data_IF_159940787099
#
_entry.id   IF_159940787099
#
_cell.length_a   1.000
_cell.length_b   1.000
_cell.length_c   1.000
_cell.angle_alpha   90.00
_cell.angle_beta   90.00
_cell.angle_gamma   90.00
#
_symmetry.space_group_name_H-M   'P 1'
#
loop_
_entity.id
_entity.type
_entity.pdbx_description
1 polymer ?
#
# COMPACT_ATOMS: atom_id res chain seq x y z
N UNK A 1 25.45 -13.33 -7.13
CA UNK A 1 26.33 -12.22 -6.25
C UNK A 1 27.12 -11.35 -7.48
N UNK A 2 26.66 -9.84 -7.33
CA UNK A 2 25.75 -9.07 -6.20
C UNK A 2 24.59 -8.58 -6.82
N UNK A 3 23.78 -8.05 -6.41
CA UNK A 3 23.10 -6.66 -6.71
C UNK A 3 24.06 -5.84 -7.59
N UNK A 4 23.45 -5.27 -8.96
CA UNK A 4 23.26 -4.23 -9.10
C UNK A 4 22.33 -3.53 -8.10
N UNK A 5 22.29 -2.69 -7.07
CA UNK A 5 22.42 -1.23 -6.99
C UNK A 5 21.54 -0.39 -8.17
N UNK A 6 20.15 -1.04 -8.35
CA UNK A 6 19.49 0.27 -8.98
C UNK A 6 19.41 1.76 -8.59
N UNK A 7 20.04 2.13 -9.51
CA UNK A 7 20.71 4.08 -8.69
C UNK A 7 19.22 4.39 -8.59
N UNK A 8 19.07 4.90 -7.39
CA UNK A 8 18.25 5.82 -6.57
C UNK A 8 17.32 6.53 -8.23
N UNK A 9 16.35 6.48 -8.44
CA UNK A 9 15.79 7.27 -9.37
C UNK A 9 15.72 8.42 -8.61
N UNK A 10 16.38 9.43 -8.81
CA UNK A 10 16.35 11.17 -8.09
C UNK A 10 14.79 11.42 -9.39
N UNK A 11 13.87 11.46 -8.56
CA UNK A 11 12.91 11.45 -9.08
C UNK A 11 11.51 12.39 -8.03
N UNK A 12 11.36 13.74 -8.15
CA UNK A 12 10.46 14.56 -7.33
C UNK A 12 11.32 14.76 -5.46
N UNK A 13 11.96 15.86 -5.64
CA UNK A 13 11.73 17.00 -4.45
C UNK A 13 9.71 17.08 -3.86
N UNK A 14 9.75 16.37 -3.09
CA UNK A 14 8.90 16.71 -2.17
C UNK A 14 7.69 18.10 -2.50
N UNK A 15 6.94 17.87 -3.96
CA UNK A 15 6.49 18.19 -4.58
C UNK A 15 5.44 19.49 -3.94
N UNK A 16 6.36 20.24 -3.78
CA UNK A 16 5.34 22.03 -3.69
C UNK A 16 3.60 22.18 -3.68
N UNK A 17 3.12 21.47 -2.99
CA UNK A 17 1.78 21.51 -2.72
C UNK A 17 0.98 20.99 -1.92
N UNK A 18 1.83 20.01 -1.02
CA UNK A 18 0.81 19.43 0.67
C UNK A 18 1.65 20.45 1.32
N UNK A 19 0.42 21.25 1.99
CA UNK A 19 0.67 21.92 3.26
C UNK A 19 0.04 21.69 4.44
N UNK A 20 0.36 20.59 4.56
CA UNK A 20 -0.01 20.09 6.18
C UNK A 20 0.96 18.97 6.69
N UNK A 21 1.87 19.07 7.64
CA UNK A 21 1.78 17.04 8.37
C UNK A 21 3.36 16.57 7.88
N UNK A 22 3.84 17.15 6.86
CA UNK A 22 4.93 16.27 6.30
C UNK A 22 6.60 16.68 7.08
N UNK A 23 6.31 17.23 8.39
CA UNK A 23 7.04 16.58 9.60
C UNK A 23 7.08 15.56 9.98
N UNK A 24 5.66 14.81 10.05
CA UNK A 24 5.42 13.57 11.03
C UNK A 24 5.74 12.34 10.34
N UNK A 25 6.21 12.62 9.03
CA UNK A 25 6.60 11.45 8.10
C UNK A 25 8.64 11.13 8.61
N UNK A 26 8.79 9.35 8.03
CA UNK A 26 10.21 9.76 8.14
C UNK A 26 11.36 10.65 7.25
N UNK A 27 11.90 11.60 8.25
CA UNK A 27 12.89 12.12 7.07
C UNK A 27 13.51 11.70 5.29
N UNK A 28 12.90 9.75 5.48
CA UNK A 28 13.71 9.36 4.34
C UNK A 28 12.32 9.33 2.95
N UNK A 29 11.02 9.36 3.63
CA UNK A 29 10.12 8.96 3.39
C UNK A 29 9.74 9.58 1.79
N UNK A 30 10.11 8.41 1.05
CA UNK A 30 9.00 8.76 -0.19
C UNK A 30 7.64 8.31 -0.46
N UNK A 31 6.97 9.76 -1.11
CA UNK A 31 5.54 9.76 -1.45
C UNK A 31 5.20 9.54 -2.69
N UNK A 32 4.65 8.75 -3.15
CA UNK A 32 4.45 8.19 -4.68
C UNK A 32 2.95 8.69 -5.27
N UNK A 33 3.12 8.80 -6.23
CA UNK A 33 2.28 9.65 -6.87
C UNK A 33 1.57 8.43 -7.72
N UNK A 34 0.39 8.56 -8.91
CA UNK A 34 -0.41 7.80 -9.80
C UNK A 34 0.54 7.47 -10.82
N UNK A 35 1.36 8.29 -10.80
CA UNK A 35 2.31 8.09 -12.18
C UNK A 35 3.62 7.25 -11.80
N UNK A 36 4.29 6.89 -10.47
CA UNK A 36 5.66 6.29 -9.95
C UNK A 36 4.61 5.30 -9.17
N UNK A 37 3.32 5.18 -8.81
CA UNK A 37 3.39 3.81 -8.37
C UNK A 37 3.48 2.78 -8.63
N UNK A 38 3.66 1.88 -8.51
CA UNK A 38 3.69 0.41 -8.97
C UNK A 38 3.73 -0.81 -8.16
N UNK A 39 2.58 -1.52 -7.77
CA UNK A 39 1.94 -2.47 -7.41
C UNK A 39 3.23 -3.79 -7.71
N UNK A 40 3.93 -3.81 -8.90
CA UNK A 40 5.07 -5.07 -8.50
C UNK A 40 6.13 -4.80 -7.77
N UNK A 41 6.37 -3.20 -7.53
CA UNK A 41 7.52 -2.92 -6.89
C UNK A 41 7.41 -2.39 -5.63
N UNK A 42 5.96 -1.75 -5.15
CA UNK A 42 5.61 -1.24 -3.83
C UNK A 42 6.14 -2.49 -2.62
N UNK A 43 6.49 -2.02 -1.34
CA UNK A 43 6.68 -2.45 -0.19
C UNK A 43 5.31 -2.29 0.96
N UNK A 44 5.21 -2.73 1.77
CA UNK A 44 4.52 -2.22 2.60
C UNK A 44 5.45 -1.05 3.77
N UNK A 45 4.47 -0.21 4.36
CA UNK A 45 5.15 0.87 4.60
C UNK A 45 5.33 1.71 3.46
N UNK A 46 5.40 1.85 2.37
CA UNK A 46 5.23 2.80 1.20
C UNK A 46 4.74 3.65 1.53
N UNK A 47 4.76 5.16 1.22
CA UNK A 47 3.85 6.10 1.36
C UNK A 47 3.06 6.66 0.13
N UNK A 48 1.74 6.69 -0.15
CA UNK A 48 1.32 7.23 -1.75
C UNK A 48 0.12 8.35 -1.07
N UNK A 49 0.13 9.06 -2.15
CA UNK A 49 -0.66 10.11 -2.52
C UNK A 49 -2.21 9.59 -2.26
N UNK A 50 -3.49 9.97 -1.98
CA UNK A 50 -4.72 9.89 -2.02
C UNK A 50 -5.24 8.96 -3.76
N UNK A 51 -5.16 10.16 -4.53
CA UNK A 51 -5.30 9.84 -5.68
C UNK A 51 -5.12 8.37 -6.63
N UNK A 52 -3.47 7.73 -5.76
CA UNK A 52 -3.22 6.44 -6.09
C UNK A 52 -4.57 5.68 -5.47
N UNK A 53 -5.12 5.74 -4.49
CA UNK A 53 -6.31 5.29 -3.33
C UNK A 53 -7.20 5.54 -4.38
N UNK A 54 -7.44 6.59 -4.59
CA UNK A 54 -8.96 7.00 -5.77
C UNK A 54 -9.19 6.03 -6.91
N UNK A 55 -7.62 6.03 -7.66
CA UNK A 55 -7.64 5.23 -8.85
C UNK A 55 -8.17 3.81 -8.87
N UNK A 56 -7.71 3.19 -7.57
CA UNK A 56 -7.64 1.59 -7.20
C UNK A 56 -9.08 1.62 -6.91
N UNK A 57 -9.44 1.95 -5.72
CA UNK A 57 -11.39 2.23 -5.40
C UNK A 57 -12.20 2.31 -6.71
N UNK A 58 -11.64 3.29 -7.56
CA UNK A 58 -12.80 3.54 -8.64
C UNK A 58 -13.03 2.64 -9.43
N UNK A 59 -12.01 1.75 -9.74
CA UNK A 59 -11.78 1.03 -10.69
C UNK A 59 -12.81 -0.69 -10.22
N UNK A 60 -12.99 -1.16 -9.32
CA UNK A 60 -14.06 -2.02 -8.97
C UNK A 60 -14.44 -1.49 -7.48
N UNK A 61 -15.75 -2.24 -7.45
CA UNK A 61 -16.36 -1.71 -6.19
C UNK A 61 -15.16 -2.00 -4.88
N UNK A 62 -14.78 -1.15 -3.85
CA UNK A 62 -14.18 -1.89 -2.58
C UNK A 62 -14.50 -2.82 -2.05
N UNK A 63 -13.62 -3.78 -1.67
CA UNK A 63 -13.73 -5.20 -0.78
C UNK A 63 -14.23 -4.57 0.53
N UNK A 64 -13.17 -3.70 1.24
CA UNK A 64 -13.42 -2.96 2.71
C UNK A 64 -12.93 -1.10 1.98
N UNK A 65 -13.89 -0.28 2.35
CA UNK A 65 -13.72 1.10 2.76
C UNK A 65 -14.37 1.50 3.77
N UNK A 66 -12.89 2.34 4.61
CA UNK A 66 -13.33 3.09 5.77
C UNK A 66 -12.72 4.26 5.89
N UNK A 67 -12.82 4.99 6.95
CA UNK A 67 -12.10 6.57 6.67
C UNK A 67 -10.63 6.16 7.69
N UNK A 68 -10.09 4.84 8.05
CA UNK A 68 -8.89 4.63 8.11
C UNK A 68 -8.19 3.61 7.26
N UNK A 69 -9.28 2.87 6.48
CA UNK A 69 -8.37 1.78 5.81
C UNK A 69 -9.33 1.38 4.14
N UNK A 70 -8.60 1.69 3.02
CA UNK A 70 -9.29 1.07 1.83
C UNK A 70 -8.54 -0.20 1.34
N UNK A 71 -9.25 -0.39 1.02
CA UNK A 71 -9.15 -2.53 0.01
C UNK A 71 -9.69 -2.65 -1.27
N UNK A 72 -8.45 -2.23 -2.04
CA UNK A 72 -8.90 -2.80 -4.20
C UNK A 72 -10.07 -3.99 -3.98
N UNK A 73 -11.56 -3.86 -4.82
CA UNK A 73 -12.04 -4.98 -5.07
C UNK A 73 -11.88 -6.27 -5.16
N UNK A 74 -10.22 -6.45 -6.20
CA UNK A 74 -9.99 -7.40 -6.08
C UNK A 74 -8.86 -8.41 -5.30
N UNK A 75 -9.34 -9.59 -5.38
CA UNK A 75 -8.68 -10.57 -4.57
C UNK A 75 -7.01 -10.52 -5.28
N UNK A 76 -6.30 -10.24 -4.67
CA UNK A 76 -4.48 -10.54 -5.16
C UNK A 76 -4.24 -12.34 -4.99
N UNK A 77 -4.38 -12.81 -4.00
CA UNK A 77 -4.03 -14.09 -3.88
C UNK A 77 -5.09 -14.26 -2.28
N UNK A 78 -4.38 -16.08 -2.50
CA UNK A 78 -5.09 -16.68 -1.82
C UNK A 78 -4.12 -16.82 0.10
N UNK A 79 -3.84 -16.60 0.89
CA UNK A 79 -2.78 -17.23 2.12
C UNK A 79 -4.14 -18.11 3.06
N UNK A 80 -2.88 -19.39 3.82
CA UNK A 80 -3.80 -19.25 4.85
C UNK A 80 -3.51 -18.44 6.13
N UNK A 81 -4.54 -18.13 6.71
CA UNK A 81 -4.79 -16.92 8.28
C UNK A 81 -4.11 -17.76 9.19
N UNK A 82 -3.24 -17.44 9.61
CA UNK A 82 -2.67 -18.46 10.81
C UNK A 82 -3.04 -18.35 12.20
N UNK A 83 -4.35 -17.44 12.22
CA UNK A 83 -5.11 -17.21 13.33
C UNK A 83 -6.23 -17.89 13.41
N UNK A 84 -7.11 -18.58 11.88
CA UNK A 84 -7.92 -19.60 12.20
C UNK A 84 -7.42 -20.78 11.29
N UNK A 85 -6.60 -20.98 10.85
CA UNK A 85 -6.27 -22.02 9.77
C UNK A 85 -6.94 -22.35 8.36
N UNK A 86 -7.79 -21.03 7.93
CA UNK A 86 -8.25 -20.99 6.84
C UNK A 86 -7.83 -20.70 5.68
N UNK A 87 -7.73 -20.77 4.57
CA UNK A 87 -7.52 -19.92 3.59
C UNK A 87 -8.28 -18.58 2.97
N UNK A 88 -8.01 -17.44 2.76
CA UNK A 88 -8.64 -16.69 2.84
C UNK A 88 -8.13 -15.80 1.58
N UNK A 89 -8.91 -15.07 0.92
CA UNK A 89 -8.51 -14.31 -0.30
C UNK A 89 -7.70 -12.85 0.73
N UNK A 90 -6.74 -12.41 0.01
CA UNK A 90 -5.93 -11.41 0.23
C UNK A 90 -5.64 -9.88 -0.74
N UNK A 91 -5.85 -8.57 -0.17
CA UNK A 91 -6.53 -7.33 -0.76
C UNK A 91 -5.29 -6.46 -0.96
N UNK A 92 -5.09 -5.88 -1.95
CA UNK A 92 -3.89 -4.59 -1.98
C UNK A 92 -4.73 -3.69 -0.92
N UNK A 93 -3.92 -3.17 0.21
CA UNK A 93 -4.84 -2.40 1.62
C UNK A 93 -3.52 -1.27 1.70
N UNK A 94 -4.29 -0.31 1.68
CA UNK A 94 -3.86 1.31 2.11
C UNK A 94 -4.42 1.68 3.53
N UNK A 95 -3.74 2.23 4.57
CA UNK A 95 -4.06 2.58 5.48
C UNK A 95 -3.84 4.30 5.20
N UNK A 96 -4.98 5.04 5.56
CA UNK A 96 -4.49 6.29 6.39
C UNK A 96 -3.80 6.97 6.88
N UNK A 97 -2.70 8.09 6.49
CA UNK A 97 -2.04 8.05 8.08
C UNK A 97 -2.84 9.67 8.83
N UNK A 98 -3.25 9.12 9.80
CA UNK A 98 -3.92 10.10 10.71
C UNK A 98 -3.07 11.45 10.65
N UNK A 99 -1.61 11.38 10.65
CA UNK A 99 -1.26 12.68 10.94
C UNK A 99 -0.85 13.66 9.52
N UNK A 100 -1.14 12.83 8.62
CA UNK A 100 -1.00 13.63 7.22
C UNK A 100 -2.08 13.51 6.53
N UNK A 101 -2.82 14.36 6.39
CA UNK A 101 -4.13 14.64 5.35
C UNK A 101 -3.87 14.18 4.28
N UNK A 102 -4.18 12.92 3.27
CA UNK A 102 -4.35 13.04 1.76
C UNK A 102 -2.70 12.01 1.69
N UNK A 103 -2.10 11.45 2.77
CA UNK A 103 -1.18 10.63 2.64
C UNK A 103 -1.57 9.40 2.90
N UNK A 104 -1.59 8.21 2.38
CA UNK A 104 -2.17 6.63 2.57
C UNK A 104 -0.64 6.28 2.71
N UNK A 105 -0.73 5.14 3.44
CA UNK A 105 0.42 3.41 3.79
C UNK A 105 -0.22 2.99 2.99
N UNK A 106 0.66 2.08 2.12
CA UNK A 106 0.64 0.63 1.24
C UNK A 106 1.14 -0.05 2.23
N UNK A 107 0.15 -0.73 2.86
CA UNK A 107 0.06 -1.84 3.79
C UNK A 107 0.56 -3.54 3.24
N UNK A 108 0.69 -3.86 2.01
CA UNK A 108 0.51 -4.43 1.12
C UNK A 108 -0.54 -5.70 1.01
N UNK A 109 -0.40 -6.84 0.72
CA UNK A 109 -1.64 -7.58 0.71
C UNK A 109 -1.99 -8.37 2.21
N UNK A 110 -3.39 -7.43 2.30
CA UNK A 110 -3.71 -7.93 3.81
C UNK A 110 -5.15 -8.59 3.69
N UNK A 111 -5.69 -9.51 5.02
CA UNK A 111 -7.18 -10.02 4.96
C UNK A 111 -8.25 -8.75 4.87
N UNK A 112 -9.08 -9.06 4.40
CA UNK A 112 -10.29 -8.00 4.33
C UNK A 112 -10.84 -7.45 5.65
N UNK A 113 -10.54 -6.48 5.17
CA UNK A 113 -10.67 -5.46 7.11
C UNK A 113 -10.03 -5.04 8.03
N UNK A 114 -7.83 -5.77 7.56
CA UNK A 114 -7.30 -5.38 8.21
C UNK A 114 -5.70 -5.15 7.68
N UNK A 115 -5.08 -4.35 8.37
CA UNK A 115 -4.02 -3.38 7.64
C UNK A 115 -2.69 -4.26 7.99
N UNK A 116 -2.45 -5.49 8.02
CA UNK A 116 -1.22 -6.22 8.19
C UNK A 116 -1.04 -7.28 7.51
N UNK A 117 -0.30 -7.26 6.55
CA UNK A 117 0.15 -8.15 5.79
C UNK A 117 0.51 -9.72 6.58
N UNK A 118 -0.25 -10.63 6.54
CA UNK A 118 0.04 -11.90 7.43
C UNK A 118 -0.20 -13.18 6.63
N UNK A 119 0.33 -14.20 6.75
CA UNK A 119 -0.17 -15.64 6.40
C UNK A 119 1.22 -15.92 5.11
N UNK A 120 1.00 -17.00 5.31
CA UNK A 120 2.15 -17.91 4.28
C UNK A 120 1.77 -18.13 2.55
N UNK A 121 2.52 -17.42 1.78
CA UNK A 121 1.73 -17.87 0.64
C UNK A 121 2.22 -19.01 -0.24
N UNK A 122 1.26 -19.81 -0.87
CA UNK A 122 1.15 -21.02 -1.12
C UNK A 122 2.14 -21.16 -1.86
N UNK A 123 2.48 -22.49 -1.34
CA UNK A 123 3.75 -22.90 -1.93
C UNK A 123 3.32 -23.81 -3.01
N UNK A 124 3.90 -23.21 -3.85
CA UNK A 124 3.45 -23.59 -5.45
C UNK A 124 4.44 -24.72 -5.73
N UNK A 125 4.30 -26.28 -6.05
CA UNK A 125 4.82 -27.33 -5.96
C UNK A 125 5.63 -27.40 -7.31
#
# INVERSE_FOLDING_TARGET
MVMERFKKATNIRCNTEYKGGLDKLPSEAEIFTSETFRYETAKPGDYVVEAVVDEAINCLPPAFLSSACAQMGCPYSHREDPKTGRWRATYATFKRCPDVPGIWEYCGHCFQGETVERGQEPICC
#
